data_IF_237987725847
#
_entry.id   IF_237987725847
#
_cell.length_a   1.000
_cell.length_b   1.000
_cell.length_c   1.000
_cell.angle_alpha   90.00
_cell.angle_beta   90.00
_cell.angle_gamma   90.00
#
_symmetry.space_group_name_H-M   'P 1'
#
loop_
_entity.id
_entity.type
_entity.pdbx_description
1 polymer ?
#
# COMPACT_ATOMS: atom_id res chain seq x y z
N UNK A 1 -21.91 6.23 8.13
CA UNK A 1 -20.70 7.31 7.90
C UNK A 1 -19.96 6.52 7.07
N UNK A 2 -20.15 6.35 5.97
CA UNK A 2 -19.05 6.31 4.60
C UNK A 2 -17.99 7.34 4.94
N UNK A 3 -16.66 7.02 5.66
CA UNK A 3 -15.56 8.12 5.17
C UNK A 3 -15.63 7.73 3.99
N UNK A 4 -15.68 9.12 3.30
CA UNK A 4 -14.88 9.54 1.99
C UNK A 4 -13.59 8.71 1.79
N UNK A 5 -13.73 7.86 0.50
CA UNK A 5 -12.20 6.99 0.61
C UNK A 5 -11.08 8.11 0.08
N UNK A 6 -11.45 9.47 -0.21
CA UNK A 6 -10.64 10.51 -0.57
C UNK A 6 -9.66 10.54 0.89
N UNK A 7 -10.45 10.73 1.89
CA UNK A 7 -10.26 10.88 3.55
C UNK A 7 -9.07 9.85 4.08
N UNK A 8 -8.86 8.79 3.60
CA UNK A 8 -7.87 7.91 4.62
C UNK A 8 -6.66 8.33 3.98
N UNK A 9 -6.14 7.70 5.37
CA UNK A 9 -4.62 8.35 5.90
C UNK A 9 -3.73 7.60 5.35
N UNK A 10 -2.36 7.85 5.34
CA UNK A 10 -1.55 7.01 4.70
C UNK A 10 -1.40 5.27 5.41
N UNK A 11 -1.74 5.85 6.86
CA UNK A 11 -2.10 4.57 7.65
C UNK A 11 -3.00 3.81 7.69
N UNK A 12 -4.16 4.42 7.30
CA UNK A 12 -5.25 3.52 6.53
C UNK A 12 -4.80 2.73 5.20
N UNK A 13 -4.19 2.95 4.32
CA UNK A 13 -3.68 2.57 3.74
C UNK A 13 -2.94 1.60 3.71
N UNK A 14 -1.81 1.61 4.79
CA UNK A 14 -1.04 0.62 5.17
C UNK A 14 -1.73 -0.67 6.12
N UNK A 15 -2.48 -0.45 6.89
CA UNK A 15 -2.89 -1.16 7.72
C UNK A 15 -4.07 -2.27 6.94
N UNK A 16 -4.78 -1.84 5.67
CA UNK A 16 -5.46 -2.07 4.65
C UNK A 16 -3.81 -3.23 3.54
N UNK A 17 -2.91 -2.56 3.41
CA UNK A 17 -2.35 -3.10 2.90
C UNK A 17 -1.66 -4.60 3.60
N UNK A 18 -1.58 -4.18 4.83
CA UNK A 18 -1.02 -5.46 5.74
C UNK A 18 -2.12 -6.49 5.75
N UNK A 19 -3.09 -6.69 6.14
CA UNK A 19 -4.59 -6.70 5.97
C UNK A 19 -4.69 -8.39 4.78
N UNK A 20 -4.62 -7.52 3.21
CA UNK A 20 -4.70 -7.90 1.83
C UNK A 20 -3.52 -8.44 2.20
N UNK A 21 -2.16 -8.56 2.36
CA UNK A 21 -0.83 -9.40 2.36
C UNK A 21 -1.19 -10.56 3.53
N UNK A 22 -1.92 -10.38 4.68
CA UNK A 22 -2.10 -11.41 5.77
C UNK A 22 -3.35 -12.33 4.98
N UNK A 23 -4.26 -11.79 4.16
CA UNK A 23 -4.91 -12.53 3.59
C UNK A 23 -4.59 -13.38 1.93
N UNK A 24 -3.45 -13.25 1.66
CA UNK A 24 -3.17 -13.85 0.35
C UNK A 24 -3.58 -13.10 -0.70
N UNK A 25 -3.70 -11.47 -0.37
CA UNK A 25 -3.86 -10.66 -1.33
C UNK A 25 -3.25 -9.96 -1.94
N UNK A 26 -1.88 -10.72 -2.85
CA UNK A 26 -0.70 -9.57 -2.65
C UNK A 26 -0.57 -8.56 -3.56
N UNK A 27 -1.62 -8.47 -4.95
CA UNK A 27 -1.74 -7.53 -5.75
C UNK A 27 -2.42 -6.32 -5.02
N UNK A 28 -3.62 -6.81 -4.03
CA UNK A 28 -4.51 -5.59 -3.45
C UNK A 28 -3.35 -4.79 -2.50
N UNK A 29 -2.89 -5.53 -1.22
CA UNK A 29 -1.80 -5.32 -0.99
C UNK A 29 -0.84 -4.15 -1.29
N UNK A 30 -0.53 -4.43 -2.71
CA UNK A 30 0.74 -3.32 -3.26
C UNK A 30 -0.18 -2.75 -4.11
N UNK A 31 -1.60 -2.50 -4.26
CA UNK A 31 -2.00 -1.38 -4.58
C UNK A 31 -1.94 0.65 -3.91
N UNK A 32 -2.55 -0.38 -2.54
CA UNK A 32 -2.77 0.35 -1.10
C UNK A 32 -1.66 0.40 -0.62
N UNK A 33 -0.50 -0.25 -1.23
CA UNK A 33 0.69 0.46 -0.28
C UNK A 33 1.80 1.49 -1.42
N UNK A 34 1.21 1.39 -3.09
CA UNK A 34 1.70 2.22 -3.96
C UNK A 34 0.48 3.88 -3.34
N UNK A 35 -0.45 3.40 -3.52
CA UNK A 35 -1.48 4.76 -2.63
C UNK A 35 -0.99 5.36 -1.49
N UNK A 36 -0.68 4.37 -0.62
CA UNK A 36 0.04 4.86 0.69
C UNK A 36 1.59 5.62 0.49
N UNK A 37 2.45 5.30 -0.95
CA UNK A 37 3.68 6.23 -0.96
C UNK A 37 3.53 7.05 -1.60
N UNK A 38 2.10 7.54 -2.33
CA UNK A 38 1.60 8.76 -3.36
C UNK A 38 1.54 9.86 -2.22
N UNK A 39 0.67 9.81 -1.10
CA UNK A 39 0.28 10.53 -0.02
C UNK A 39 1.64 10.99 0.98
N UNK A 40 2.88 10.41 0.73
CA UNK A 40 3.58 10.35 1.78
C UNK A 40 5.17 11.43 0.23
N UNK A 41 5.02 12.59 1.35
CA UNK A 41 6.32 13.71 0.36
C UNK A 41 7.45 12.96 0.74
N UNK A 42 8.24 12.73 1.53
CA UNK A 42 9.61 12.09 1.94
C UNK A 42 9.58 10.85 0.81
N UNK A 43 10.58 10.99 -0.31
CA UNK A 43 10.86 9.74 -1.28
C UNK A 43 11.81 8.63 -0.43
N UNK A 44 12.40 8.53 0.62
CA UNK A 44 12.76 7.97 0.81
C UNK A 44 11.58 6.71 1.32
N UNK A 45 11.02 7.58 2.58
CA UNK A 45 9.39 6.61 3.00
C UNK A 45 8.83 6.20 1.90
N UNK A 46 8.43 6.75 0.79
CA UNK A 46 7.48 6.28 0.13
C UNK A 46 8.32 5.22 -0.85
N UNK A 47 9.40 4.82 -1.35
CA UNK A 47 10.22 3.64 -1.67
C UNK A 47 10.07 2.78 -0.71
N UNK A 48 10.30 2.86 0.61
CA UNK A 48 10.71 1.46 1.71
C UNK A 48 9.38 1.18 1.46
N UNK A 49 7.99 2.16 1.62
CA UNK A 49 6.78 1.59 1.45
C UNK A 49 6.53 0.66 0.77
N UNK A 50 6.80 1.18 -0.82
CA UNK A 50 6.63 0.21 -1.61
C UNK A 50 7.59 -1.32 -2.14
N UNK A 51 8.97 -1.05 -1.18
CA UNK A 51 9.62 -2.13 -1.30
C UNK A 51 8.97 -3.51 -0.01
N UNK A 52 8.06 -2.91 0.81
CA UNK A 52 7.57 -3.85 1.60
C UNK A 52 6.70 -4.90 0.71
N UNK A 53 6.16 -4.29 0.10
CA UNK A 53 4.75 -4.52 -0.53
C UNK A 53 4.93 -4.92 -2.27
N UNK A 54 6.22 -5.64 -2.99
CA UNK A 54 6.38 -5.42 -4.14
C UNK A 54 5.40 -6.29 -4.88
N UNK A 55 5.11 -5.77 -5.95
CA UNK A 55 4.33 -6.29 -7.25
C UNK A 55 4.26 -7.79 -7.45
N UNK A 56 3.52 -8.56 -7.16
CA UNK A 56 3.85 -9.84 -7.15
C UNK A 56 3.73 -10.48 -8.47
N UNK A 57 3.48 -9.64 -10.10
CA UNK A 57 3.93 -10.33 -11.55
C UNK A 57 5.26 -9.68 -11.54
N UNK A 58 5.90 -8.71 -11.16
CA UNK A 58 7.34 -8.65 -11.08
C UNK A 58 8.25 -9.16 -10.27
N UNK A 59 7.90 -9.74 -8.94
CA UNK A 59 8.78 -10.73 -8.58
C UNK A 59 9.13 -12.39 -9.43
N UNK A 60 7.56 -12.87 -10.67
CA UNK A 60 8.26 -13.58 -11.40
C UNK A 60 9.42 -13.50 -12.35
N UNK A 61 10.55 -12.79 -12.03
CA UNK A 61 11.58 -12.35 -12.60
C UNK A 61 12.75 -13.74 -12.36
#
# INVERSE_FOLDING_TARGET
MTHDPADLTVADYLDGAREMAAAGRPFLAHLLAEEAARRVDDPATARSIRTQYTDPTTDRG
#
